data_IF_780678347867
#
_entry.id   IF_780678347867
#
_cell.length_a   1.000
_cell.length_b   1.000
_cell.length_c   1.000
_cell.angle_alpha   90.00
_cell.angle_beta   90.00
_cell.angle_gamma   90.00
#
_symmetry.space_group_name_H-M   'P 1'
#
loop_
_entity.id
_entity.type
_entity.pdbx_description
1 polymer ?
#
# COMPACT_ATOMS: atom_id res chain seq x y z
N UNK A 1 -51.24 -8.74 5.48
CA UNK A 1 -51.55 -9.99 6.46
C UNK A 1 -53.28 -10.10 6.06
N UNK A 2 -53.40 -9.86 7.18
CA UNK A 2 -54.88 -9.86 7.00
C UNK A 2 -55.88 -8.63 5.60
N UNK A 3 -54.79 -8.11 4.58
CA UNK A 3 -56.03 -7.20 3.19
C UNK A 3 -55.80 -8.77 2.33
N UNK A 4 -55.46 -10.01 2.15
CA UNK A 4 -55.34 -10.33 1.69
C UNK A 4 -54.65 -10.37 -0.13
N UNK A 5 -53.68 -9.25 -0.27
CA UNK A 5 -53.43 -8.30 -1.13
C UNK A 5 -52.26 -9.42 -1.15
N UNK A 6 -51.17 -10.71 -0.94
CA UNK A 6 -50.46 -11.26 -0.93
C UNK A 6 -50.89 -12.79 -0.43
N UNK A 7 -50.61 -13.47 -1.06
CA UNK A 7 -50.61 -14.96 -1.07
C UNK A 7 -49.74 -15.42 0.12
N UNK A 8 -49.74 -16.08 0.57
CA UNK A 8 -48.64 -17.06 1.74
C UNK A 8 -47.60 -17.29 0.97
N UNK A 9 -47.48 -18.02 0.02
CA UNK A 9 -46.61 -18.80 -1.10
C UNK A 9 -45.75 -17.51 -1.55
N UNK A 10 -45.98 -16.47 -2.07
CA UNK A 10 -45.25 -15.54 -2.64
C UNK A 10 -44.48 -14.28 -1.63
N UNK A 11 -45.69 -14.20 -0.18
CA UNK A 11 -44.60 -13.94 0.89
C UNK A 11 -43.50 -14.36 1.03
N UNK A 12 -43.81 -15.74 1.56
CA UNK A 12 -42.36 -16.88 1.82
C UNK A 12 -41.34 -17.03 0.97
N UNK A 13 -41.89 -16.60 -0.56
CA UNK A 13 -40.64 -16.47 -1.67
C UNK A 13 -39.45 -15.10 -1.61
N UNK A 14 -40.44 -14.23 -1.32
CA UNK A 14 -40.00 -13.06 -1.30
C UNK A 14 -39.48 -12.59 0.30
N UNK A 15 -39.73 -13.01 1.23
CA UNK A 15 -38.69 -13.35 2.20
C UNK A 15 -37.75 -13.36 2.31
N UNK A 16 -38.05 -15.43 1.56
CA UNK A 16 -36.97 -16.01 1.21
C UNK A 16 -35.69 -15.50 0.82
N UNK A 17 -36.10 -14.98 0.03
CA UNK A 17 -35.46 -14.01 -0.98
C UNK A 17 -34.86 -12.85 -0.32
N UNK A 18 -35.22 -12.07 -0.01
CA UNK A 18 -34.60 -10.79 0.62
C UNK A 18 -33.64 -11.39 1.71
N UNK A 19 -34.11 -12.63 2.79
CA UNK A 19 -32.98 -13.24 3.87
C UNK A 19 -31.66 -13.53 3.11
N UNK A 20 -31.78 -14.48 1.65
CA UNK A 20 -30.65 -14.51 0.96
C UNK A 20 -29.80 -13.58 0.69
N UNK A 21 -30.82 -12.49 -0.12
CA UNK A 21 -29.85 -10.87 -0.40
C UNK A 21 -29.17 -10.32 0.78
N UNK A 22 -29.66 -10.07 2.08
CA UNK A 22 -29.04 -9.45 2.75
C UNK A 22 -28.15 -10.46 3.59
N UNK A 23 -27.96 -11.62 3.24
CA UNK A 23 -26.93 -12.63 3.89
C UNK A 23 -25.66 -12.47 2.50
N UNK A 24 -25.65 -12.19 1.67
CA UNK A 24 -25.19 -11.57 0.53
C UNK A 24 -24.43 -10.43 0.25
N UNK A 25 -25.02 -9.42 0.95
CA UNK A 25 -24.72 -7.71 1.36
C UNK A 25 -23.90 -8.28 2.93
N UNK A 26 -23.96 -9.18 3.67
CA UNK A 26 -23.15 -9.10 4.77
C UNK A 26 -21.65 -9.67 4.24
N UNK A 27 -21.75 -10.63 3.48
CA UNK A 27 -20.67 -11.12 3.22
C UNK A 27 -19.64 -10.35 2.24
N UNK A 28 -20.52 -9.08 1.33
CA UNK A 28 -20.08 -8.34 0.32
C UNK A 28 -19.17 -7.20 1.68
N UNK A 29 -20.03 -7.14 2.77
CA UNK A 29 -19.37 -5.94 3.59
C UNK A 29 -18.11 -6.31 4.45
N UNK A 30 -18.38 -7.68 4.50
CA UNK A 30 -17.41 -8.28 5.76
C UNK A 30 -15.88 -8.67 4.67
N UNK A 31 -16.18 -9.02 3.03
CA UNK A 31 -14.96 -8.60 2.64
C UNK A 31 -14.07 -7.51 2.11
N UNK A 32 -15.29 -6.51 2.32
CA UNK A 32 -14.89 -4.66 1.78
C UNK A 32 -13.91 -4.17 3.05
N UNK A 33 -14.05 -4.70 4.25
CA UNK A 33 -13.99 -4.26 5.19
C UNK A 33 -12.33 -5.43 5.51
N UNK A 34 -11.82 -6.10 5.11
CA UNK A 34 -10.76 -7.19 5.00
C UNK A 34 -9.97 -6.19 4.10
N UNK A 35 -10.41 -5.97 3.17
CA UNK A 35 -9.74 -5.00 1.84
C UNK A 35 -9.03 -3.86 2.20
N UNK A 36 -9.48 -3.39 2.66
CA UNK A 36 -9.74 -1.83 3.14
C UNK A 36 -8.29 -2.01 4.39
N UNK A 37 -8.67 -3.24 5.43
CA UNK A 37 -7.70 -3.23 6.37
C UNK A 37 -6.35 -4.17 5.51
N UNK A 38 -6.15 -4.66 4.83
CA UNK A 38 -4.86 -5.01 3.96
C UNK A 38 -4.45 -3.96 3.12
N UNK A 39 -5.69 -2.77 2.77
CA UNK A 39 -4.99 -1.68 2.07
C UNK A 39 -4.22 -0.73 2.77
N UNK A 40 -4.68 -0.23 3.67
CA UNK A 40 -4.11 0.19 5.05
C UNK A 40 -3.12 0.18 5.44
N UNK A 41 -2.54 -1.46 6.34
CA UNK A 41 -1.53 -1.62 6.42
C UNK A 41 -0.24 -1.54 4.73
N UNK A 42 -0.50 -2.22 3.99
CA UNK A 42 0.40 -1.94 2.90
C UNK A 42 0.62 -0.19 3.14
N UNK A 43 -0.47 0.48 2.91
CA UNK A 43 0.02 2.38 3.26
C UNK A 43 1.11 2.65 4.12
N UNK A 44 0.21 1.97 5.68
CA UNK A 44 1.37 2.17 6.13
C UNK A 44 3.05 1.61 6.59
N UNK A 45 3.27 0.53 5.81
CA UNK A 45 4.20 -0.22 5.70
C UNK A 45 4.88 0.28 4.29
N UNK A 46 4.68 1.01 3.30
CA UNK A 46 4.97 2.41 2.29
C UNK A 46 5.74 2.95 2.91
N UNK A 47 4.54 3.81 3.73
CA UNK A 47 4.70 5.11 3.86
C UNK A 47 6.27 4.92 5.16
N UNK A 48 6.29 3.87 6.42
CA UNK A 48 7.75 3.60 6.92
C UNK A 48 8.38 3.47 6.01
N UNK A 49 8.59 2.92 5.03
CA UNK A 49 10.25 2.42 4.07
C UNK A 49 9.92 4.21 3.49
N UNK A 50 9.10 4.80 3.23
CA UNK A 50 9.33 6.22 2.85
C UNK A 50 10.12 6.86 3.67
N UNK A 51 9.60 7.34 5.31
CA UNK A 51 10.09 7.31 5.91
C UNK A 51 11.70 7.42 6.49
N UNK A 52 11.98 6.15 6.27
CA UNK A 52 13.38 5.42 6.52
C UNK A 52 14.14 6.02 5.26
N UNK A 53 14.00 6.00 4.00
CA UNK A 53 14.40 6.52 3.18
C UNK A 53 14.92 8.53 3.23
N UNK A 54 13.62 8.81 3.21
CA UNK A 54 14.06 10.25 3.55
C UNK A 54 14.86 10.71 4.97
N UNK A 55 14.76 9.47 5.92
CA UNK A 55 15.76 10.03 7.42
C UNK A 55 17.53 9.47 6.74
N UNK A 56 17.61 8.66 5.63
CA UNK A 56 18.87 8.19 5.36
C UNK A 56 20.00 8.60 5.64
N UNK A 57 20.12 9.93 5.19
CA UNK A 57 21.22 11.18 5.53
C UNK A 57 21.00 11.47 6.86
N UNK A 58 20.05 11.83 7.80
CA UNK A 58 20.14 12.45 8.90
C UNK A 58 21.21 10.95 10.33
N UNK A 59 20.22 10.11 9.87
CA UNK A 59 21.08 9.14 11.15
C UNK A 59 22.03 8.30 11.02
N UNK A 60 23.01 8.36 9.24
CA UNK A 60 23.73 8.16 8.93
C UNK A 60 25.10 8.06 10.24
N UNK A 61 25.45 9.39 10.58
CA UNK A 61 26.30 9.29 11.65
C UNK A 61 26.26 8.53 12.72
N UNK A 62 24.83 8.33 13.11
CA UNK A 62 24.84 7.52 14.44
C UNK A 62 24.48 5.83 14.11
N UNK A 63 24.90 5.32 12.76
CA UNK A 63 24.66 4.02 12.93
C UNK A 63 26.25 3.52 12.81
N UNK A 64 26.37 2.47 13.55
CA UNK A 64 27.80 1.48 13.66
C UNK A 64 27.93 0.73 12.16
N UNK A 65 29.39 0.63 12.06
CA UNK A 65 29.45 -0.42 10.72
C UNK A 65 28.58 -1.36 10.36
N UNK A 66 27.61 -2.29 11.09
CA UNK A 66 26.94 -3.59 10.33
C UNK A 66 25.74 -2.88 10.14
N UNK A 67 24.96 -1.44 11.09
CA UNK A 67 23.82 -0.62 10.63
C UNK A 67 24.07 -0.26 9.09
N UNK A 68 25.46 0.52 9.03
CA UNK A 68 25.88 1.01 7.85
C UNK A 68 25.61 0.37 6.43
N UNK A 69 26.04 -0.86 6.79
CA UNK A 69 25.81 -1.80 5.73
C UNK A 69 24.51 -1.94 5.08
N UNK A 70 24.06 -2.87 6.46
CA UNK A 70 22.73 -2.82 6.29
C UNK A 70 21.69 -1.86 5.17
N UNK A 71 21.60 -0.53 5.75
CA UNK A 71 21.53 0.61 5.23
C UNK A 71 21.89 0.61 3.70
N UNK A 72 23.32 0.23 3.42
CA UNK A 72 23.72 0.86 1.80
C UNK A 72 22.85 -0.62 1.32
N UNK A 73 22.77 -1.83 1.64
CA UNK A 73 22.24 -2.53 0.78
C UNK A 73 20.58 -1.96 0.61
N UNK A 74 20.36 -1.30 1.47
CA UNK A 74 18.78 -1.25 1.21
C UNK A 74 18.39 -0.09 -0.12
N UNK A 75 19.75 0.46 -0.20
CA UNK A 75 19.37 1.82 -1.20
C UNK A 75 20.76 1.88 -2.49
N UNK A 76 21.65 1.46 -2.13
CA UNK A 76 22.85 1.11 -3.41
C UNK A 76 21.90 -0.80 -3.88
N UNK A 77 21.92 -0.62 -5.63
CA UNK A 77 21.70 -1.61 -6.23
C UNK A 77 22.98 -2.05 -6.54
N UNK A 78 24.08 -1.36 -7.07
CA UNK A 78 25.23 -1.82 -7.30
C UNK A 78 26.23 -0.76 -7.82
N UNK A 79 27.46 -1.10 -7.48
CA UNK A 79 29.01 -0.50 -7.02
C UNK A 79 29.52 -0.14 -8.42
N UNK A 80 29.98 0.40 -9.44
CA UNK A 80 31.11 0.17 -10.68
C UNK A 80 32.41 0.57 -10.24
N UNK A 81 33.55 -0.14 -10.12
CA UNK A 81 34.59 0.67 -10.15
C UNK A 81 35.86 0.22 -11.42
N UNK A 82 36.10 1.27 -11.59
CA UNK A 82 36.58 1.48 -13.26
C UNK A 82 38.01 1.74 -13.05
N UNK A 83 39.19 0.96 -13.51
CA UNK A 83 40.91 1.18 -13.61
C UNK A 83 41.36 2.29 -13.55
N UNK A 84 40.66 3.59 -14.34
CA UNK A 84 41.11 4.69 -13.84
C UNK A 84 40.47 5.41 -12.21
N UNK A 85 40.01 4.83 -11.58
CA UNK A 85 39.99 5.13 -10.16
C UNK A 85 38.43 5.59 -10.34
N UNK A 86 37.52 5.76 -11.20
CA UNK A 86 36.37 6.10 -11.36
C UNK A 86 35.07 5.17 -10.52
N UNK A 87 34.60 5.24 -9.96
CA UNK A 87 33.23 4.68 -8.94
C UNK A 87 32.27 5.28 -9.73
N UNK A 88 31.36 4.77 -9.91
CA UNK A 88 29.79 4.41 -10.20
C UNK A 88 28.89 3.71 -9.51
N UNK A 89 27.58 4.55 -8.78
CA UNK A 89 26.89 4.25 -7.42
C UNK A 89 25.37 4.12 -8.28
N UNK A 90 24.90 2.52 -8.74
CA UNK A 90 23.46 2.66 -9.04
C UNK A 90 22.68 2.58 -7.77
N UNK A 91 21.61 3.32 -7.39
CA UNK A 91 20.97 3.39 -6.33
C UNK A 91 19.42 2.56 -6.98
N UNK A 92 18.60 1.88 -6.13
CA UNK A 92 17.61 1.81 -6.14
C UNK A 92 16.19 2.93 -6.36
N UNK A 93 16.80 4.02 -5.85
CA UNK A 93 15.89 5.42 -6.46
C UNK A 93 17.20 6.53 -5.96
N UNK A 94 16.76 7.38 -7.24
CA UNK A 94 17.54 8.33 -7.33
C UNK A 94 16.92 9.43 -6.61
N UNK A 95 17.85 9.79 -5.34
CA UNK A 95 17.73 10.53 -4.60
C UNK A 95 17.20 11.97 -5.16
N UNK A 96 17.98 12.69 -5.78
CA UNK A 96 18.28 14.12 -7.13
C UNK A 96 16.60 13.60 -7.18
N UNK A 97 16.33 12.79 -7.96
CA UNK A 97 14.66 12.88 -8.60
C UNK A 97 13.68 12.99 -7.17
N UNK A 98 14.09 12.05 -6.29
CA UNK A 98 12.89 12.65 -5.47
C UNK A 98 12.42 13.92 -4.91
N UNK A 99 14.62 14.42 -4.70
CA UNK A 99 13.70 15.93 -4.10
C UNK A 99 13.21 16.80 -4.89
N UNK A 100 13.31 16.39 -6.73
CA UNK A 100 12.56 17.82 -7.57
C UNK A 100 11.54 17.29 -7.69
N UNK A 101 11.02 16.38 -7.65
CA UNK A 101 9.59 15.30 -7.56
C UNK A 101 8.96 16.10 -6.53
N UNK A 102 8.48 17.75 -6.35
CA UNK A 102 7.56 18.56 -5.66
C UNK A 102 6.53 17.53 -5.06
N UNK A 103 6.42 17.63 -3.59
CA UNK A 103 5.02 16.65 -3.52
C UNK A 103 3.64 17.77 -4.02
N UNK A 104 3.46 17.37 -5.05
CA UNK A 104 2.22 17.50 -5.43
C UNK A 104 1.94 16.76 -7.08
N UNK A 105 2.54 15.86 -7.43
CA UNK A 105 2.30 15.78 -8.74
C UNK A 105 1.48 13.96 -9.00
N UNK A 106 0.44 13.98 -8.62
CA UNK A 106 -0.13 12.64 -8.62
C UNK A 106 -0.77 13.05 -10.20
N UNK A 107 -0.76 11.87 -11.45
CA UNK A 107 -1.45 11.86 -12.15
C UNK A 107 -2.66 12.61 -12.81
N UNK A 108 -3.22 13.91 -12.95
CA UNK A 108 -4.67 13.96 -13.69
C UNK A 108 -4.74 13.01 -14.75
N UNK A 109 -5.59 12.08 -14.13
CA UNK A 109 -6.03 11.24 -15.57
C UNK A 109 -6.11 11.99 -16.66
N UNK A 110 -6.10 11.74 -17.65
CA UNK A 110 -6.00 12.05 -18.79
C UNK A 110 -7.86 11.62 -19.78
#
# INVERSE_FOLDING_TARGET
>A
LESGLIEDLDFKARYDRIKQDLQQVRLAQESLAMRSDLERVSYEALKASLDELMNFGKNWEFLDHEGKRMRLHSVVKEVRVFPEGRVEVDVFLDVNEVFRRDMGSWPLRA
#
